data_IF_749993143620
#
_entry.id   IF_749993143620
#
_cell.length_a   1.000
_cell.length_b   1.000
_cell.length_c   1.000
_cell.angle_alpha   90.00
_cell.angle_beta   90.00
_cell.angle_gamma   90.00
#
_symmetry.space_group_name_H-M   'P 1'
#
loop_
_entity.id
_entity.type
_entity.pdbx_description
1 polymer ?
#
# COMPACT_ATOMS: atom_id res chain seq x y z
N UNK A 1 25.49 -17.45 6.98
CA UNK A 1 25.00 -16.56 5.94
C UNK A 1 23.72 -17.01 5.29
N UNK A 2 22.87 -16.57 6.11
CA UNK A 2 21.52 -16.77 5.88
C UNK A 2 20.48 -16.13 5.21
N UNK A 3 20.69 -16.94 3.93
CA UNK A 3 19.93 -17.20 2.58
C UNK A 3 17.96 -16.81 3.06
N UNK A 4 17.80 -14.96 3.54
CA UNK A 4 16.18 -15.16 3.60
C UNK A 4 15.46 -15.25 2.60
N UNK A 5 14.64 -16.28 3.38
CA UNK A 5 13.80 -16.96 2.44
C UNK A 5 12.73 -16.04 2.04
N UNK A 6 13.02 -15.64 0.92
CA UNK A 6 12.11 -13.88 0.16
C UNK A 6 10.57 -15.13 0.74
N UNK A 7 10.22 -14.04 1.04
CA UNK A 7 8.36 -14.86 1.72
C UNK A 7 7.73 -14.58 -0.03
N UNK A 8 7.25 -16.01 -0.05
CA UNK A 8 6.46 -16.37 -1.08
C UNK A 8 5.97 -15.20 -2.29
N UNK A 9 5.23 -14.63 -1.05
CA UNK A 9 4.56 -13.38 -1.91
C UNK A 9 5.43 -12.03 -2.76
N UNK A 10 6.82 -12.24 -2.49
CA UNK A 10 7.33 -11.58 -3.06
C UNK A 10 8.30 -12.16 -4.63
N UNK A 11 7.55 -13.28 -4.82
CA UNK A 11 8.14 -13.98 -5.95
C UNK A 11 6.97 -13.08 -7.28
N UNK A 12 6.05 -12.83 -6.73
CA UNK A 12 4.64 -12.16 -7.42
C UNK A 12 4.35 -10.82 -7.14
N UNK A 13 5.18 -10.23 -6.22
CA UNK A 13 4.68 -8.38 -6.11
C UNK A 13 6.01 -8.12 -6.02
N UNK A 14 6.00 -6.38 -6.02
CA UNK A 14 6.63 -5.76 -5.94
C UNK A 14 6.36 -5.29 -4.35
N UNK A 15 7.20 -5.62 -2.90
CA UNK A 15 6.15 -5.59 -1.81
C UNK A 15 5.92 -4.63 -1.54
N UNK A 16 6.43 -3.71 -1.46
CA UNK A 16 6.17 -2.36 -1.14
C UNK A 16 5.03 -1.52 -1.40
N UNK A 17 4.84 -1.54 -2.63
CA UNK A 17 3.15 -1.43 -3.36
C UNK A 17 2.54 -2.28 -2.86
N UNK A 18 2.15 -3.49 -2.95
CA UNK A 18 1.08 -4.35 -2.54
C UNK A 18 1.10 -4.40 -0.91
N UNK A 19 2.20 -4.02 -0.27
CA UNK A 19 1.26 -4.12 1.19
C UNK A 19 0.72 -2.77 1.09
N UNK A 20 1.47 -1.49 0.45
CA UNK A 20 0.57 -0.16 0.43
C UNK A 20 -0.88 -0.13 0.13
N UNK A 21 -1.02 -0.89 -0.90
CA UNK A 21 -2.26 -1.05 -0.86
C UNK A 21 -3.40 -2.17 0.40
N UNK A 22 -2.62 -3.06 0.85
CA UNK A 22 -3.37 -4.15 1.75
C UNK A 22 -3.46 -2.81 3.02
N UNK A 23 -2.29 -2.64 3.22
CA UNK A 23 -2.23 -1.61 4.79
C UNK A 23 -3.53 -0.03 4.46
N UNK A 24 -4.05 0.49 3.34
CA UNK A 24 -4.76 1.24 3.15
C UNK A 24 -6.41 0.58 3.37
N UNK A 25 -6.56 -0.52 3.19
CA UNK A 25 -7.40 -1.49 3.19
C UNK A 25 -7.83 -2.18 4.66
N UNK A 26 -6.92 -1.95 5.46
CA UNK A 26 -7.60 -2.36 7.14
C UNK A 26 -8.51 -1.35 7.91
N UNK A 27 -8.46 -0.16 7.12
CA UNK A 27 -9.27 1.11 8.16
C UNK A 27 -9.57 1.72 7.21
N UNK A 28 -11.20 1.96 7.62
CA UNK A 28 -12.33 2.70 7.57
C UNK A 28 -12.15 4.09 6.96
N UNK A 29 -10.56 5.11 7.90
CA UNK A 29 -10.50 6.37 7.35
C UNK A 29 -9.49 6.20 6.73
N UNK A 30 -9.33 7.70 5.79
CA UNK A 30 -7.70 7.99 5.03
C UNK A 30 -6.79 8.17 6.33
N UNK A 31 -5.90 8.18 5.27
CA UNK A 31 -4.65 7.66 6.63
C UNK A 31 -3.75 9.14 5.72
N UNK A 32 -2.71 9.30 6.87
CA UNK A 32 -1.15 10.22 6.62
C UNK A 32 -0.48 9.16 5.85
N UNK A 33 0.42 9.66 4.95
CA UNK A 33 1.69 9.68 4.16
C UNK A 33 2.73 8.95 5.26
N UNK A 34 2.87 9.69 5.97
CA UNK A 34 3.94 9.58 7.44
C UNK A 34 3.36 7.80 8.45
N UNK A 35 2.20 7.40 8.25
CA UNK A 35 1.65 6.63 9.11
C UNK A 35 2.03 5.04 8.19
N UNK A 36 1.79 5.47 6.54
CA UNK A 36 1.74 4.30 6.31
C UNK A 36 3.42 4.44 5.37
N UNK A 37 4.18 5.05 5.24
CA UNK A 37 5.83 4.37 5.27
C UNK A 37 6.19 4.30 6.51
N UNK A 38 5.78 4.07 7.98
CA UNK A 38 6.09 3.34 9.02
C UNK A 38 5.61 2.12 9.05
N UNK A 39 4.54 2.01 8.82
CA UNK A 39 3.65 0.51 8.43
C UNK A 39 4.54 -0.44 7.44
N UNK A 40 4.69 0.00 6.33
CA UNK A 40 5.20 -0.50 4.73
C UNK A 40 6.58 -0.90 4.99
N UNK A 41 7.50 0.09 6.17
CA UNK A 41 8.76 0.36 6.35
C UNK A 41 9.68 0.56 5.21
N UNK A 42 9.40 1.85 5.45
CA UNK A 42 10.03 2.44 3.99
C UNK A 42 9.90 4.37 4.25
N UNK A 43 10.74 4.89 3.73
CA UNK A 43 10.99 6.18 4.08
C UNK A 43 9.44 7.23 3.20
N UNK A 44 9.80 8.21 3.74
CA UNK A 44 8.34 9.14 3.77
C UNK A 44 8.49 9.55 2.58
N UNK A 45 9.77 10.01 1.73
CA UNK A 45 9.70 9.82 0.09
C UNK A 45 9.70 8.86 -0.80
N UNK A 46 9.82 7.52 -0.54
CA UNK A 46 9.74 6.50 -1.05
C UNK A 46 7.99 6.26 -1.25
N UNK A 47 7.48 6.11 -0.05
CA UNK A 47 5.98 5.89 0.50
C UNK A 47 5.11 7.04 -0.62
N UNK A 48 5.77 8.48 -0.50
CA UNK A 48 4.69 9.38 -1.55
C UNK A 48 5.14 9.12 -3.12
N UNK A 49 6.12 8.59 -3.50
CA UNK A 49 6.68 7.64 -5.17
C UNK A 49 5.45 6.86 -5.14
N UNK A 50 5.05 5.92 -4.18
CA UNK A 50 4.64 4.38 -4.27
C UNK A 50 3.28 5.43 -4.43
N UNK A 51 2.33 6.28 -3.37
CA UNK A 51 1.15 6.90 -3.60
C UNK A 51 0.59 7.68 -4.77
N UNK A 52 1.85 8.04 -5.20
CA UNK A 52 1.99 9.07 -6.66
C UNK A 52 1.36 8.01 -7.79
N UNK A 53 2.45 6.70 -7.88
CA UNK A 53 1.89 5.95 -8.33
C UNK A 53 0.47 5.14 -8.35
N UNK A 54 0.54 4.79 -7.32
CA UNK A 54 -0.85 4.12 -6.94
C UNK A 54 -2.22 5.35 -7.86
N UNK A 55 -1.97 6.28 -7.51
CA UNK A 55 -2.69 7.46 -7.59
C UNK A 55 -2.97 7.73 -9.33
N UNK A 56 -1.92 7.65 -9.94
CA UNK A 56 -2.01 7.23 -11.72
C UNK A 56 -2.53 6.11 -12.11
N UNK A 57 -2.60 5.17 -11.17
CA UNK A 57 -3.51 3.77 -11.56
C UNK A 57 -5.27 4.03 -10.97
N UNK A 58 -5.47 4.99 -10.57
CA UNK A 58 -6.60 5.01 -9.84
C UNK A 58 -6.90 4.49 -9.17
N UNK A 59 -6.07 3.55 -7.85
CA UNK A 59 -5.98 3.37 -6.98
C UNK A 59 -6.33 3.82 -5.53
N UNK A 60 -5.71 4.49 -5.39
CA UNK A 60 -6.01 5.54 -4.06
C UNK A 60 -5.83 7.08 -4.55
N UNK A 61 -6.88 7.79 -4.07
CA UNK A 61 -6.81 9.16 -4.11
C UNK A 61 -6.25 10.18 -2.93
N UNK A 62 -5.63 11.36 -2.93
CA UNK A 62 -5.87 12.22 -2.02
C UNK A 62 -6.79 13.18 -1.52
N UNK A 63 -6.92 12.93 -0.85
CA UNK A 63 -8.50 14.04 0.14
C UNK A 63 -7.40 14.96 0.96
N UNK A 64 -7.50 16.36 0.11
CA UNK A 64 -7.25 17.50 0.55
C UNK A 64 -8.02 18.16 1.77
N UNK A 65 -7.63 18.14 3.16
CA UNK A 65 -8.14 18.82 4.00
C UNK A 65 -6.93 19.97 4.77
N UNK A 66 -6.58 21.01 4.30
CA UNK A 66 -6.00 21.97 4.19
C UNK A 66 -4.62 21.78 3.48
N UNK A 67 -3.63 21.51 4.82
CA UNK A 67 -2.21 21.45 4.66
C UNK A 67 -1.95 20.18 4.58
N UNK A 68 -3.26 18.96 5.31
CA UNK A 68 -3.14 17.92 5.04
C UNK A 68 -3.65 17.04 4.13
N UNK A 69 -2.62 15.94 3.62
CA UNK A 69 -3.15 15.47 2.34
C UNK A 69 -3.35 13.97 2.95
N UNK A 70 -4.82 13.71 3.43
CA UNK A 70 -5.39 12.88 3.98
C UNK A 70 -5.14 11.38 2.11
N UNK A 71 -4.70 9.81 2.35
CA UNK A 71 -4.89 8.94 1.26
C UNK A 71 -6.45 8.09 2.07
N UNK A 72 -6.88 7.56 0.82
CA UNK A 72 -7.97 6.28 0.79
C UNK A 72 -7.80 5.84 -0.42
N UNK A 73 -8.35 4.43 -0.48
CA UNK A 73 -8.22 3.80 -1.72
C UNK A 73 -10.07 3.96 -2.35
N UNK A 74 -9.63 4.09 -3.73
CA UNK A 74 -10.82 3.88 -4.64
C UNK A 74 -11.34 2.54 -4.50
N UNK A 75 -12.75 2.59 -5.06
CA UNK A 75 -13.51 1.39 -5.07
C UNK A 75 -12.57 0.32 -5.92
N UNK A 76 -11.99 0.82 -7.39
CA UNK A 76 -11.15 -0.04 -7.78
C UNK A 76 -10.05 -0.50 -6.91
N UNK A 77 -9.42 0.33 -5.76
CA UNK A 77 -8.02 0.59 -5.16
C UNK A 77 -8.27 -0.87 -3.90
N UNK A 78 -9.84 -0.77 -3.66
CA UNK A 78 -10.22 -1.64 -2.52
C UNK A 78 -10.59 -2.87 -2.97
N UNK A 79 -10.81 -3.40 -4.50
CA UNK A 79 -11.31 -4.71 -5.09
C UNK A 79 -10.07 -5.35 -5.66
N UNK A 80 -8.27 -4.52 -5.93
CA UNK A 80 -7.37 -4.98 -6.28
C UNK A 80 -6.80 -5.07 -4.78
N UNK A 81 -7.18 -4.21 -3.94
CA UNK A 81 -6.11 -4.81 -2.22
C UNK A 81 -6.55 -6.05 -1.62
N UNK A 82 -8.15 -5.98 -2.17
CA UNK A 82 -8.49 -7.39 -1.58
C UNK A 82 -8.22 -8.42 -2.16
N UNK A 83 -7.87 -8.52 -3.51
CA UNK A 83 -7.29 -9.90 -4.13
C UNK A 83 -5.78 -10.20 -3.71
N UNK A 84 -4.74 -8.80 -3.61
CA UNK A 84 -3.70 -9.13 -3.33
C UNK A 84 -3.56 -9.78 -1.75
N UNK A 85 -4.38 -8.88 -1.16
CA UNK A 85 -4.53 -9.67 0.93
C UNK A 85 -5.09 -11.17 0.08
N UNK A 86 -5.91 -11.94 -0.69
CA UNK A 86 -6.44 -13.25 -0.62
C UNK A 86 -5.21 -13.89 -1.33
N UNK A 87 -4.31 -13.58 -2.34
CA UNK A 87 -3.28 -14.51 -2.60
C UNK A 87 -1.63 -14.37 -1.71
N UNK A 88 -1.61 -13.37 -1.08
CA UNK A 88 -1.19 -13.00 0.60
C UNK A 88 -1.43 -13.96 1.19
N UNK A 89 -2.43 -14.28 1.55
CA UNK A 89 -3.62 -15.72 2.58
C UNK A 89 -3.07 -16.74 2.24
N UNK A 90 -2.99 -17.15 0.87
CA UNK A 90 -2.95 -18.49 0.24
C UNK A 90 -1.65 -18.34 0.29
N UNK A 91 -0.28 -18.02 0.05
CA UNK A 91 0.78 -17.82 -0.57
C UNK A 91 2.03 -17.93 1.00
N UNK A 92 1.69 -17.42 1.82
CA UNK A 92 2.16 -17.06 2.99
C UNK A 92 1.84 -17.88 4.11
#
# INVERSE_FOLDING_TARGET
>A
MTTQIKKNFDVFFRRKPALMLVALKGIKRARYGSILAKEVDCTYSHAVKILQTLEKLKLVEFEKKGRIKLIRLTNKGTEIANHIESIKKTVD
#
